data_IF_551938157997
#
_entry.id   IF_551938157997
#
_cell.length_a   1.000
_cell.length_b   1.000
_cell.length_c   1.000
_cell.angle_alpha   90.00
_cell.angle_beta   90.00
_cell.angle_gamma   90.00
#
_symmetry.space_group_name_H-M   'P 1'
#
loop_
_entity.id
_entity.type
_entity.pdbx_description
1 polymer ?
#
# COMPACT_ATOMS: atom_id res chain seq x y z
N UNK A 1 5.88 13.07 -17.65
CA UNK A 1 5.17 12.85 -16.96
C UNK A 1 5.89 13.34 -15.69
N UNK A 2 5.34 14.80 -14.75
CA UNK A 2 6.08 15.55 -13.68
C UNK A 2 6.15 14.85 -13.15
N UNK A 3 6.82 14.79 -11.71
CA UNK A 3 6.13 13.88 -10.43
C UNK A 3 4.98 14.61 -9.68
N UNK A 4 4.28 15.65 -9.49
CA UNK A 4 3.20 15.70 -9.02
C UNK A 4 1.98 14.86 -10.33
N UNK A 5 1.69 14.63 -11.33
CA UNK A 5 0.91 13.83 -12.25
C UNK A 5 1.15 12.24 -12.02
N UNK A 6 2.75 11.71 -11.23
CA UNK A 6 2.79 10.57 -11.30
C UNK A 6 1.79 10.61 -9.68
N UNK A 7 1.99 11.57 -8.88
CA UNK A 7 1.41 11.57 -7.55
C UNK A 7 -0.17 10.90 -7.64
N UNK A 8 -0.84 11.96 -8.26
CA UNK A 8 -1.83 12.12 -8.70
C UNK A 8 -2.26 10.35 -9.10
N UNK A 9 -2.00 10.05 -10.10
CA UNK A 9 -1.65 8.62 -10.76
C UNK A 9 -1.91 7.60 -9.99
N UNK A 10 -1.01 7.95 -8.83
CA UNK A 10 -0.79 6.82 -7.45
C UNK A 10 -2.08 6.85 -7.27
N UNK A 11 -2.38 7.88 -6.48
CA UNK A 11 -3.39 8.32 -5.50
C UNK A 11 -4.66 7.77 -5.99
N UNK A 12 -5.21 8.09 -7.73
CA UNK A 12 -6.62 7.96 -7.86
C UNK A 12 -6.25 5.97 -7.95
N UNK A 13 -5.08 5.48 -8.61
CA UNK A 13 -4.90 3.70 -8.63
C UNK A 13 -5.42 3.08 -7.12
N UNK A 14 -5.37 4.16 -5.92
CA UNK A 14 -5.18 3.56 -4.99
C UNK A 14 -6.63 3.75 -4.12
N UNK A 15 -7.25 4.78 -5.16
CA UNK A 15 -8.85 4.69 -4.85
C UNK A 15 -9.40 4.01 -5.19
N UNK A 16 -8.88 3.98 -6.45
CA UNK A 16 -10.13 2.60 -7.88
C UNK A 16 -10.03 1.05 -7.01
N UNK A 17 -8.93 1.02 -6.21
CA UNK A 17 -8.11 -0.11 -5.42
C UNK A 17 -9.11 -0.18 -4.12
N UNK A 18 -9.75 0.99 -3.84
CA UNK A 18 -10.94 0.68 -2.94
C UNK A 18 -12.13 0.76 -3.09
N UNK A 19 -12.56 1.08 -4.17
CA UNK A 19 -14.12 1.27 -5.10
C UNK A 19 -13.88 -0.38 -5.53
N UNK A 20 -13.00 -0.66 -6.22
CA UNK A 20 -12.78 -2.43 -7.10
C UNK A 20 -12.38 -3.01 -6.09
N UNK A 21 -12.69 -4.14 -5.34
CA UNK A 21 -12.07 -5.25 -4.96
C UNK A 21 -11.29 -6.29 -5.50
N UNK A 22 -11.61 -6.34 -6.05
CA UNK A 22 -11.66 -7.49 -7.24
C UNK A 22 -10.44 -7.13 -7.79
N UNK A 23 -9.69 -6.09 -8.20
CA UNK A 23 -8.64 -5.90 -9.35
C UNK A 23 -7.74 -4.69 -8.24
N UNK A 24 -8.32 -5.04 -6.63
CA UNK A 24 -7.77 -3.78 -5.77
C UNK A 24 -6.01 -4.47 -5.73
N UNK A 25 -5.77 -5.47 -5.93
CA UNK A 25 -4.33 -5.77 -5.73
C UNK A 25 -3.43 -5.71 -7.21
N UNK A 26 -4.40 -5.81 -8.37
CA UNK A 26 -3.85 -5.34 -9.80
C UNK A 26 -3.80 -3.35 -9.88
N UNK A 27 -4.46 -3.00 -9.26
CA UNK A 27 -3.91 -1.67 -9.15
C UNK A 27 -3.08 -0.78 -8.19
N UNK A 28 -2.91 -1.15 -6.77
CA UNK A 28 -1.82 -1.50 -5.86
C UNK A 28 -0.29 -1.56 -6.58
N UNK A 29 -0.43 -3.09 -7.93
CA UNK A 29 0.91 -3.23 -8.01
C UNK A 29 1.15 -2.38 -9.56
N UNK A 30 0.33 -1.74 -10.23
CA UNK A 30 0.35 -0.57 -11.11
C UNK A 30 0.81 1.01 -10.69
N UNK A 31 0.03 0.78 -9.25
CA UNK A 31 0.57 2.19 -9.11
C UNK A 31 2.15 2.18 -7.96
N UNK A 32 2.34 1.20 -7.51
CA UNK A 32 4.24 0.46 -7.40
C UNK A 32 4.92 0.77 -8.58
N UNK A 33 4.53 0.42 -9.29
CA UNK A 33 5.42 0.31 -10.69
C UNK A 33 5.54 1.56 -11.44
N UNK A 34 4.89 2.15 -11.76
CA UNK A 34 4.34 3.28 -11.72
C UNK A 34 5.37 4.84 -10.72
N UNK A 35 5.65 4.12 -9.64
CA UNK A 35 5.97 5.24 -8.73
C UNK A 35 7.87 4.74 -8.97
N UNK A 36 8.09 3.03 -9.29
CA UNK A 36 9.56 2.81 -9.56
C UNK A 36 9.99 3.25 -10.46
N UNK A 37 9.27 3.33 -11.82
CA UNK A 37 9.80 4.03 -13.25
C UNK A 37 10.11 5.32 -12.93
N UNK A 38 8.94 6.50 -11.97
CA UNK A 38 9.38 7.44 -12.12
C UNK A 38 10.22 8.20 -10.76
N UNK A 39 10.33 7.19 -9.81
CA UNK A 39 11.36 7.22 -8.72
C UNK A 39 10.30 8.47 -7.69
N UNK A 40 8.87 8.12 -8.18
CA UNK A 40 8.58 8.93 -6.63
C UNK A 40 7.64 8.00 -5.88
N UNK A 41 7.86 8.03 -4.30
CA UNK A 41 7.59 7.01 -3.76
C UNK A 41 6.59 7.16 -3.29
N UNK A 42 5.57 5.56 -3.04
CA UNK A 42 3.81 6.07 -2.73
C UNK A 42 4.30 6.56 -1.13
N UNK A 43 3.28 7.83 -0.71
CA UNK A 43 3.12 8.16 0.39
C UNK A 43 2.94 7.65 1.14
N UNK A 44 3.09 8.31 2.84
CA UNK A 44 3.06 7.42 3.81
C UNK A 44 1.49 6.68 4.24
N UNK A 45 0.47 7.63 3.78
CA UNK A 45 -0.77 6.78 3.85
C UNK A 45 -1.18 6.16 3.39
N UNK A 46 -0.56 5.74 2.55
CA UNK A 46 -0.78 4.28 0.94
C UNK A 46 0.03 3.65 1.04
N UNK A 47 1.18 3.65 1.90
CA UNK A 47 2.11 2.91 1.86
C UNK A 47 1.85 1.82 2.97
N UNK A 48 0.33 1.67 3.86
CA UNK A 48 0.17 1.13 5.16
C UNK A 48 -1.42 0.21 4.28
N UNK A 49 -1.41 0.70 3.22
CA UNK A 49 -2.97 0.11 2.51
C UNK A 49 -2.70 -1.22 1.75
N UNK A 50 -1.66 -1.65 1.85
CA UNK A 50 -1.07 -2.49 1.20
C UNK A 50 0.16 -3.83 1.64
N UNK A 51 0.35 -5.03 0.89
CA UNK A 51 1.09 -5.63 1.62
C UNK A 51 2.28 -5.24 0.87
N UNK A 52 3.47 -4.87 1.10
CA UNK A 52 4.93 -4.56 0.29
C UNK A 52 5.72 -5.88 -0.32
N UNK A 53 4.92 -6.93 -0.03
CA UNK A 53 5.66 -8.14 -0.54
C UNK A 53 5.00 -8.85 -1.55
N UNK A 54 3.40 -8.75 -1.62
CA UNK A 54 2.91 -9.37 -2.35
C UNK A 54 1.61 -8.58 -3.37
N UNK A 55 2.18 -7.28 -3.23
CA UNK A 55 1.25 -6.02 -3.49
C UNK A 55 -0.52 -6.06 -3.16
N UNK A 56 -0.99 -6.95 -2.34
CA UNK A 56 -2.17 -7.67 -2.05
C UNK A 56 -3.04 -6.31 -1.00
N UNK A 57 -3.71 -5.50 -1.73
CA UNK A 57 -4.40 -4.44 -1.06
C UNK A 57 -5.32 -5.27 0.38
N UNK A 58 -5.18 -4.08 1.38
CA UNK A 58 -5.65 -4.40 2.69
C UNK A 58 -6.60 -3.96 2.85
N UNK A 59 -8.11 -5.51 3.18
CA UNK A 59 -9.48 -5.05 3.07
C UNK A 59 -9.51 -5.84 5.00
N UNK A 60 -10.58 -5.86 5.52
CA UNK A 60 -11.10 -5.73 6.77
C UNK A 60 -11.22 -7.47 7.25
N UNK A 61 -10.96 -8.74 6.19
CA UNK A 61 -10.62 -9.87 6.40
C UNK A 61 -9.09 -10.73 5.95
N UNK A 62 -8.42 -9.39 5.52
CA UNK A 62 -6.94 -10.06 4.80
C UNK A 62 -5.55 -9.94 5.76
N UNK A 63 -5.61 -9.31 6.31
CA UNK A 63 -4.66 -8.91 6.95
C UNK A 63 -4.68 -8.21 8.52
N UNK A 64 -3.58 -8.04 9.40
CA UNK A 64 -4.13 -7.79 10.90
C UNK A 64 -2.59 -6.63 11.06
N UNK A 65 -3.42 -6.10 12.49
CA UNK A 65 -2.65 -4.97 12.71
C UNK A 65 -2.39 -5.10 14.65
N UNK A 66 -1.04 -5.26 14.82
CA UNK A 66 -0.75 -4.72 16.31
C UNK A 66 0.23 -3.93 16.59
N UNK A 67 0.20 -3.83 17.61
CA UNK A 67 0.77 -1.96 17.82
C UNK A 67 1.67 -2.76 19.07
N UNK A 68 2.77 -2.60 19.20
CA UNK A 68 3.77 -3.12 20.16
C UNK A 68 5.32 -2.08 20.57
N UNK A 69 5.52 -1.56 21.57
CA UNK A 69 6.52 -0.97 21.41
C UNK A 69 7.12 0.16 20.52
N UNK A 70 6.49 0.70 20.14
CA UNK A 70 6.09 2.57 19.18
C UNK A 70 6.04 1.85 17.68
N UNK A 71 5.65 0.50 17.32
CA UNK A 71 5.91 -0.02 16.52
C UNK A 71 4.12 -0.66 16.22
N UNK A 72 3.77 -0.50 14.51
CA UNK A 72 2.39 -0.99 13.78
C UNK A 72 3.23 -2.00 13.15
N UNK A 73 2.59 -3.44 13.66
CA UNK A 73 2.88 -4.31 12.40
C UNK A 73 1.97 -4.77 11.69
N UNK A 74 1.68 -4.69 10.78
CA UNK A 74 1.09 -5.12 9.65
C UNK A 74 1.73 -6.29 9.01
N UNK A 75 0.36 -8.03 9.47
CA UNK A 75 0.27 -9.01 9.13
C UNK A 75 -0.15 -9.12 7.75
N UNK A 76 0.44 -9.39 6.80
CA UNK A 76 -0.20 -10.32 5.66
C UNK A 76 -0.53 -11.45 5.75
N UNK A 77 -2.58 -11.49 5.42
CA UNK A 77 -2.62 -13.22 5.30
C UNK A 77 -2.59 -14.18 4.05
N UNK A 78 -2.04 -13.11 3.10
CA UNK A 78 -2.26 -14.05 2.27
C UNK A 78 -0.83 -14.57 1.91
N UNK A 79 0.48 -13.79 1.96
CA UNK A 79 2.16 -14.19 1.87
C UNK A 79 2.27 -14.32 3.14
N UNK A 80 1.82 -14.66 4.15
CA UNK A 80 1.92 -14.64 5.70
C UNK A 80 3.69 -13.67 6.14
N UNK A 81 3.56 -12.28 5.40
CA UNK A 81 5.14 -11.81 5.31
C UNK A 81 4.30 -10.33 6.18
N UNK A 82 5.31 -10.17 7.67
CA UNK A 82 4.86 -8.48 7.98
C UNK A 82 5.36 -7.47 7.43
N UNK A 83 5.42 -6.27 7.93
CA UNK A 83 5.72 -5.13 7.87
C UNK A 83 5.39 -3.98 8.94
N UNK A 84 6.42 -3.43 9.47
CA UNK A 84 6.51 -2.36 10.86
C UNK A 84 6.81 -1.00 9.86
N UNK A 85 5.94 -0.31 10.57
CA UNK A 85 6.20 1.04 10.90
C UNK A 85 6.21 1.41 12.64
N UNK A 86 7.35 2.91 12.14
CA UNK A 86 6.86 3.21 13.32
C UNK A 86 5.88 4.10 13.56
N UNK A 87 5.40 4.61 14.86
CA UNK A 87 4.15 5.67 14.95
C UNK A 87 5.49 7.21 15.37
N UNK A 88 4.98 7.68 14.88
CA UNK A 88 5.73 9.22 14.91
C UNK A 88 4.51 9.83 16.11
N UNK A 89 5.32 9.64 17.13
CA UNK A 89 4.97 10.83 18.26
C UNK A 89 4.62 11.83 17.58
#
# INVERSE_FOLDING_TARGET
MQKKEVLETIKKLFNEAKLNTDKADRYVELARKIGMKFNVPIPRELKRKFCRHCNSYFQKSNYRIRTRNKMIVYTCFKCRKYTKFKIKD
#
